data_IF_559961965736
#
_entry.id   IF_559961965736
#
_cell.length_a   1.000
_cell.length_b   1.000
_cell.length_c   1.000
_cell.angle_alpha   90.00
_cell.angle_beta   90.00
_cell.angle_gamma   90.00
#
_symmetry.space_group_name_H-M   'P 1'
#
loop_
_entity.id
_entity.type
_entity.pdbx_description
1 polymer ?
#
# COMPACT_ATOMS: atom_id res chain seq x y z
N UNK A 1 -0.90 -14.31 12.34
CA UNK A 1 -1.32 -12.90 11.87
C UNK A 1 -1.27 -12.83 10.60
N UNK A 2 -2.11 -12.97 9.84
CA UNK A 2 -2.40 -12.52 8.62
C UNK A 2 -2.97 -11.11 7.78
N UNK A 3 -1.95 -10.10 6.96
CA UNK A 3 -2.06 -9.02 6.92
C UNK A 3 -2.71 -8.57 5.58
N UNK A 4 -3.48 -8.06 4.74
CA UNK A 4 -3.77 -7.89 3.16
C UNK A 4 -3.15 -6.24 3.67
N UNK A 5 -2.21 -5.47 3.24
CA UNK A 5 -2.31 -3.97 3.15
C UNK A 5 -2.75 -3.80 1.16
N UNK A 6 -2.97 -2.71 2.00
CA UNK A 6 -3.82 -2.21 0.63
C UNK A 6 -4.21 -1.04 0.14
N UNK A 7 -4.26 -0.36 -0.64
CA UNK A 7 -4.76 0.94 -0.99
C UNK A 7 -4.42 1.02 -2.50
N UNK A 8 -5.08 2.80 -2.86
CA UNK A 8 -3.96 3.22 -4.29
C UNK A 8 -2.92 3.31 -4.60
N UNK A 9 -2.66 2.81 -5.91
CA UNK A 9 -1.03 3.69 -6.30
C UNK A 9 -0.45 4.93 -5.44
N UNK A 10 0.50 5.13 -5.34
CA UNK A 10 1.04 6.16 -4.48
C UNK A 10 0.97 6.51 -2.99
N UNK A 11 -0.38 5.48 -2.61
CA UNK A 11 -0.59 6.36 -1.30
C UNK A 11 0.92 5.85 -0.18
N UNK A 12 1.64 5.35 -0.25
CA UNK A 12 2.92 4.48 0.72
C UNK A 12 2.07 3.33 1.54
N UNK A 13 0.82 2.49 0.73
CA UNK A 13 1.06 0.97 0.96
C UNK A 13 2.44 0.47 1.56
N UNK A 14 3.00 0.18 0.79
CA UNK A 14 4.59 -0.39 0.96
C UNK A 14 5.48 -0.26 2.25
N UNK A 15 5.67 0.87 2.77
CA UNK A 15 5.88 1.78 3.77
C UNK A 15 5.10 0.96 5.03
N UNK A 16 3.89 1.23 5.07
CA UNK A 16 3.32 0.25 6.05
C UNK A 16 3.46 -0.95 6.09
N UNK A 17 3.36 -1.64 4.69
CA UNK A 17 3.58 -3.32 4.52
C UNK A 17 4.84 -3.63 5.39
N UNK A 18 6.28 -2.64 5.13
CA UNK A 18 7.61 -2.99 5.79
C UNK A 18 7.44 -2.77 7.29
N UNK A 19 6.97 -2.06 7.75
CA UNK A 19 6.76 -1.12 9.26
C UNK A 19 6.08 -2.23 9.74
N UNK A 20 5.01 -3.04 9.41
CA UNK A 20 4.19 -3.99 9.99
C UNK A 20 5.16 -5.53 9.86
N UNK A 21 5.41 -5.56 8.43
CA UNK A 21 6.15 -6.77 8.75
C UNK A 21 7.18 -6.95 9.65
N UNK A 22 8.50 -5.99 10.02
CA UNK A 22 9.26 -5.62 11.09
C UNK A 22 8.50 -5.87 12.56
N UNK A 23 7.53 -5.29 12.94
CA UNK A 23 6.58 -5.15 13.92
C UNK A 23 6.47 -6.48 14.32
N UNK A 24 5.98 -7.34 13.47
CA UNK A 24 4.90 -8.13 14.06
C UNK A 24 6.13 -9.67 13.42
N UNK A 25 7.12 -9.66 12.41
CA UNK A 25 7.81 -10.14 12.20
C UNK A 25 7.01 -11.49 10.94
N UNK A 26 6.38 -10.80 10.12
CA UNK A 26 5.91 -11.53 8.83
C UNK A 26 6.25 -11.68 7.90
N UNK A 27 6.27 -12.65 6.78
CA UNK A 27 6.36 -13.30 5.61
C UNK A 27 6.55 -12.67 4.35
N UNK A 28 6.98 -12.19 3.72
CA UNK A 28 6.94 -11.17 2.61
C UNK A 28 6.12 -12.11 1.26
N UNK A 29 5.29 -12.16 1.45
CA UNK A 29 4.32 -12.51 0.02
C UNK A 29 4.63 -11.81 -1.10
N UNK A 30 4.77 -10.84 -1.42
CA UNK A 30 5.07 -10.53 -2.46
C UNK A 30 6.74 -10.40 -2.89
N UNK A 31 7.65 -11.21 -2.18
CA UNK A 31 9.01 -11.79 -2.77
C UNK A 31 8.87 -12.77 -3.03
N UNK A 32 7.57 -13.68 -2.77
CA UNK A 32 7.67 -15.23 -3.25
C UNK A 32 7.94 -15.61 -4.53
N UNK A 33 8.81 -15.97 -5.16
CA UNK A 33 8.63 -16.44 -6.50
C UNK A 33 7.50 -16.77 -7.19
N UNK A 34 6.92 -16.95 -7.64
CA UNK A 34 5.67 -17.20 -9.13
C UNK A 34 4.58 -16.37 -9.09
N UNK A 35 4.48 -14.82 -8.98
CA UNK A 35 3.71 -14.82 -9.29
C UNK A 35 2.59 -14.53 -8.15
N UNK A 36 2.13 -13.70 -7.69
CA UNK A 36 0.90 -13.38 -6.96
C UNK A 36 -0.21 -13.44 -7.99
N UNK A 37 -1.86 -13.60 -7.40
CA UNK A 37 -2.89 -12.95 -8.03
C UNK A 37 -2.90 -11.54 -8.35
N UNK A 38 -2.46 -11.56 -9.86
CA UNK A 38 -2.65 -10.31 -10.13
C UNK A 38 -3.35 -9.18 -10.13
N UNK A 39 -5.01 -9.84 -9.55
CA UNK A 39 -6.58 -9.30 -9.30
C UNK A 39 -6.79 -9.76 -8.19
N UNK A 40 -7.69 -8.91 -7.56
CA UNK A 40 -9.33 -8.97 -6.57
C UNK A 40 -9.62 -10.72 -6.70
N UNK A 41 -9.81 -10.69 -7.81
CA UNK A 41 -10.38 -12.32 -7.77
C UNK A 41 -9.46 -13.28 -7.80
N UNK A 42 -8.79 -13.13 -8.74
CA UNK A 42 -7.60 -14.25 -8.21
C UNK A 42 -7.06 -14.23 -6.36
N UNK A 43 -6.71 -13.24 -6.10
CA UNK A 43 -6.55 -13.02 -4.68
C UNK A 43 -7.69 -13.60 -3.59
N UNK A 44 -8.97 -13.43 -3.86
CA UNK A 44 -10.04 -13.81 -2.94
C UNK A 44 -10.07 -15.78 -3.39
N UNK A 45 -9.59 -15.95 -3.90
CA UNK A 45 -9.93 -17.44 -4.58
C UNK A 45 -8.74 -18.31 -4.04
N UNK A 46 -7.45 -17.69 -4.16
CA UNK A 46 -6.16 -18.27 -3.31
C UNK A 46 -6.14 -17.87 -1.75
N UNK A 47 -6.66 -17.03 -1.39
CA UNK A 47 -7.00 -17.30 -0.14
C UNK A 47 -8.07 -18.25 0.39
N UNK A 48 -9.16 -18.02 -0.46
CA UNK A 48 -10.18 -19.42 0.31
C UNK A 48 -9.26 -20.45 0.38
N UNK A 49 -8.57 -20.76 -0.78
CA UNK A 49 -7.81 -22.29 -0.28
C UNK A 49 -7.21 -22.58 0.23
N UNK A 50 -6.77 -21.53 1.09
CA UNK A 50 -5.75 -21.86 2.37
C UNK A 50 -3.95 -21.21 1.89
N UNK A 51 -4.31 -20.63 0.69
CA UNK A 51 -3.13 -19.98 0.02
C UNK A 51 -2.16 -19.07 1.13
N UNK A 52 -2.70 -18.13 1.52
CA UNK A 52 -2.42 -17.16 2.95
C UNK A 52 -2.04 -17.98 4.29
N UNK A 53 -0.68 -17.77 4.31
CA UNK A 53 0.11 -18.22 5.35
C UNK A 53 -0.09 -17.90 6.73
N UNK A 54 0.01 -18.13 7.90
CA UNK A 54 -0.75 -17.95 9.36
C UNK A 54 0.56 -16.53 10.05
N UNK A 55 1.92 -16.24 8.69
CA UNK A 55 2.90 -15.39 9.55
C UNK A 55 3.10 -14.38 8.20
N UNK A 56 1.84 -14.68 7.21
CA UNK A 56 1.97 -13.76 6.00
C UNK A 56 1.45 -12.66 6.14
N UNK A 57 2.49 -11.40 5.00
CA UNK A 57 1.62 -9.99 5.02
C UNK A 57 2.08 -10.33 3.36
N UNK A 58 0.81 -9.34 2.90
CA UNK A 58 0.36 -9.16 1.41
C UNK A 58 0.03 -8.01 1.62
N UNK A 59 0.91 -7.02 0.57
CA UNK A 59 1.09 -5.66 0.13
C UNK A 59 0.66 -5.28 -1.49
N UNK A 60 -0.46 -4.66 -2.02
CA UNK A 60 -1.42 -4.37 -2.92
C UNK A 60 -2.27 -3.72 -3.79
N UNK A 61 -2.65 -3.20 -4.88
CA UNK A 61 -3.86 -2.40 -5.62
C UNK A 61 -4.86 -3.50 -5.68
N UNK A 62 -5.82 -4.06 -4.50
CA UNK A 62 -6.59 -4.62 -4.70
C UNK A 62 -8.03 -3.41 -4.42
N UNK A 63 -9.10 -3.98 -4.98
CA UNK A 63 -10.28 -3.49 -4.55
C UNK A 63 -10.82 -4.06 -3.70
N UNK A 64 -11.78 -3.31 -3.09
CA UNK A 64 -12.58 -3.81 -1.72
C UNK A 64 -13.51 -4.68 -2.48
N UNK A 65 -13.68 -5.87 -2.76
CA UNK A 65 -14.95 -6.81 -3.22
C UNK A 65 -15.49 -7.85 -2.22
N UNK A 66 -16.80 -8.19 -2.21
CA UNK A 66 -17.80 -9.21 -1.31
C UNK A 66 -16.93 -10.20 -1.94
N UNK A 67 -16.32 -10.88 -2.87
CA UNK A 67 -15.97 -12.51 -2.43
C UNK A 67 -14.69 -12.19 -1.62
N UNK A 68 -13.42 -11.11 -1.89
CA UNK A 68 -12.05 -10.78 -1.33
C UNK A 68 -12.45 -10.34 0.27
N UNK A 69 -13.22 -9.57 0.63
CA UNK A 69 -14.16 -9.40 1.92
C UNK A 69 -14.38 -10.57 2.75
N UNK A 70 -15.09 -11.20 2.21
CA UNK A 70 -15.48 -12.94 2.61
C UNK A 70 -14.36 -13.96 2.45
N UNK A 71 -13.60 -13.75 2.13
CA UNK A 71 -11.89 -14.65 1.92
C UNK A 71 -11.49 -14.61 3.17
N UNK A 72 -11.25 -13.19 3.17
CA UNK A 72 -10.26 -12.41 4.67
C UNK A 72 -10.94 -12.49 5.69
N UNK A 73 -12.14 -12.47 5.96
CA UNK A 73 -13.18 -12.77 7.25
C UNK A 73 -12.90 -14.18 7.15
N UNK A 74 -13.37 -15.44 6.33
CA UNK A 74 -13.19 -16.33 6.71
C UNK A 74 -11.61 -17.19 6.92
N UNK A 75 -10.82 -16.59 6.52
CA UNK A 75 -9.21 -17.41 6.72
C UNK A 75 -8.54 -16.36 7.87
N UNK A 76 -9.32 -15.59 8.46
CA UNK A 76 -8.67 -14.54 9.63
C UNK A 76 -7.63 -13.55 9.09
N UNK A 77 -7.39 -12.74 7.71
CA UNK A 77 -7.47 -11.88 7.24
C UNK A 77 -7.43 -10.90 7.51
N UNK A 78 -6.52 -9.85 7.96
CA UNK A 78 -6.72 -8.48 8.49
C UNK A 78 -6.65 -7.75 7.32
N UNK A 79 -7.21 -6.74 7.09
CA UNK A 79 -7.20 -5.58 6.15
C UNK A 79 -6.50 -4.55 6.44
N UNK A 80 -6.03 -3.83 6.05
CA UNK A 80 -5.37 -3.14 6.24
C UNK A 80 -5.37 -1.69 4.98
N UNK A 81 -5.87 -0.77 4.77
CA UNK A 81 -6.36 0.25 3.89
C UNK A 81 -5.59 1.40 3.71
N UNK A 82 -4.88 1.46 3.55
CA UNK A 82 -3.82 3.21 3.29
C UNK A 82 -4.49 4.29 2.09
N UNK A 83 -4.97 5.16 2.95
CA UNK A 83 -5.21 6.10 2.38
C UNK A 83 -4.59 7.79 2.39
N UNK A 84 -4.81 8.24 0.91
CA UNK A 84 -3.16 9.50 1.00
C UNK A 84 -4.39 10.51 0.34
N UNK A 85 -4.74 11.77 0.81
CA UNK A 85 -4.43 13.26 0.66
C UNK A 85 -4.82 12.61 -0.89
N UNK A 86 -6.14 13.13 -1.63
CA UNK A 86 -5.91 12.91 -3.31
C UNK A 86 -5.26 14.11 -4.12
N UNK A 87 -5.58 15.04 -3.30
CA UNK A 87 -3.91 15.93 -4.48
C UNK A 87 -2.71 15.93 -4.27
N UNK A 88 -2.23 15.30 -2.80
CA UNK A 88 -1.17 14.99 -2.86
C UNK A 88 -0.56 13.86 -3.70
N UNK A 89 -1.31 12.88 -3.32
CA UNK A 89 -1.02 11.53 -4.39
C UNK A 89 -1.24 11.96 -5.63
N UNK A 90 -1.94 12.64 -6.17
CA UNK A 90 -2.18 12.81 -7.58
C UNK A 90 -0.58 13.53 -8.03
N UNK A 91 -0.15 14.52 -7.35
CA UNK A 91 1.00 15.15 -7.62
C UNK A 91 2.60 13.91 -7.48
N UNK A 92 2.10 13.41 -6.76
CA UNK A 92 3.26 11.92 -7.01
C UNK A 92 3.28 11.40 -8.01
N UNK A 93 2.25 10.92 -8.47
CA UNK A 93 2.08 10.19 -9.48
C UNK A 93 2.68 10.86 -10.99
N UNK A 94 2.10 12.54 -10.88
CA UNK A 94 2.17 13.38 -11.94
C UNK A 94 4.06 13.72 -11.77
N UNK A 95 4.66 13.75 -11.18
CA UNK A 95 5.35 13.98 -10.34
C UNK A 95 6.67 12.68 -11.07
N UNK A 96 5.94 11.60 -10.55
CA UNK A 96 6.81 10.62 -10.97
C UNK A 96 6.97 10.09 -12.40
N UNK A 97 5.65 10.15 -12.92
CA UNK A 97 5.41 10.49 -14.07
C UNK A 97 6.61 11.38 -15.29
N UNK A 98 6.95 12.18 -14.86
CA UNK A 98 7.62 13.12 -15.52
C UNK A 98 9.15 13.08 -14.64
N UNK A 99 9.03 12.21 -13.92
CA UNK A 99 10.67 11.84 -12.84
C UNK A 99 11.80 12.03 -13.57
N UNK A 100 12.80 12.52 -13.59
CA UNK A 100 14.14 11.94 -14.84
C UNK A 100 15.18 10.99 -13.70
N UNK A 101 14.60 9.74 -13.15
CA UNK A 101 15.93 8.86 -12.56
C UNK A 101 15.65 7.42 -13.39
N UNK A 102 15.40 8.02 -14.82
CA UNK A 102 15.07 7.27 -15.96
C UNK A 102 14.45 5.37 -15.65
N UNK A 103 13.41 5.31 -14.62
CA UNK A 103 12.36 4.89 -14.16
C UNK A 103 11.30 5.00 -15.72
N UNK A 104 10.83 3.76 -16.50
CA UNK A 104 9.51 3.84 -17.61
C UNK A 104 8.35 4.07 -16.14
N UNK A 105 7.68 5.41 -16.75
CA UNK A 105 6.41 5.48 -16.15
C UNK A 105 5.66 4.46 -16.26
N UNK A 106 4.98 3.77 -14.92
CA UNK A 106 3.94 3.15 -14.98
C UNK A 106 2.41 2.82 -16.23
N UNK A 107 2.33 2.23 -16.83
CA UNK A 107 1.51 1.95 -18.01
C UNK A 107 0.28 2.91 -18.13
N UNK A 108 -0.15 3.00 -16.58
CA UNK A 108 -1.27 3.59 -16.26
C UNK A 108 -0.81 5.16 -15.90
N UNK A 109 -0.10 5.40 -15.87
CA UNK A 109 0.92 6.86 -15.67
C UNK A 109 1.49 7.83 -17.14
N UNK A 110 1.65 6.93 -18.37
CA UNK A 110 2.27 7.28 -19.12
C UNK A 110 1.45 8.06 -20.14
N UNK A 111 0.69 8.57 -20.05
CA UNK A 111 -0.18 9.42 -20.68
C UNK A 111 0.19 11.15 -19.91
N UNK A 112 0.86 11.22 -18.60
CA UNK A 112 1.20 12.06 -17.79
C UNK A 112 2.82 12.87 -18.32
N UNK A 113 3.29 11.66 -18.70
CA UNK A 113 4.66 12.11 -19.02
C UNK A 113 4.59 13.14 -20.08
N UNK A 114 5.46 14.28 -19.66
CA UNK A 114 5.61 15.58 -20.72
C UNK A 114 4.08 16.21 -20.56
N UNK A 115 3.09 15.95 -20.44
CA UNK A 115 2.06 16.39 -20.33
C UNK A 115 2.28 17.64 -19.32
N UNK A 116 1.64 19.04 -20.45
CA UNK A 116 1.54 20.18 -19.06
C UNK A 116 0.37 20.04 -17.99
N UNK A 117 0.16 20.60 -16.68
CA UNK A 117 -0.18 20.18 -15.44
C UNK A 117 -1.24 20.62 -15.81
N UNK A 118 -2.32 21.75 -16.37
CA UNK A 118 -3.42 22.33 -16.97
C UNK A 118 -3.72 21.65 -18.63
N UNK A 119 -3.57 20.97 -19.00
CA UNK A 119 -3.11 19.99 -19.92
C UNK A 119 -4.62 19.46 -20.49
N UNK A 120 -5.15 19.31 -21.23
CA UNK A 120 -6.37 18.24 -21.24
C UNK A 120 -5.96 16.68 -21.07
N UNK A 121 -4.69 16.29 -21.38
CA UNK A 121 -3.98 14.95 -20.83
C UNK A 121 -4.23 14.82 -19.46
N UNK A 122 -4.12 15.46 -18.73
CA UNK A 122 -3.99 15.37 -17.61
C UNK A 122 -5.54 15.85 -17.07
N UNK A 123 -6.22 16.67 -17.58
CA UNK A 123 -7.99 16.26 -17.06
C UNK A 123 -8.61 15.29 -17.56
N UNK A 124 -8.07 14.44 -18.98
CA UNK A 124 -8.54 13.44 -19.08
C UNK A 124 -7.70 12.14 -17.83
N UNK A 125 -7.00 12.21 -17.81
CA UNK A 125 -6.24 10.87 -16.88
C UNK A 125 -7.26 11.17 -15.18
N UNK A 126 -7.31 12.50 -14.89
CA UNK A 126 -8.08 13.08 -13.58
C UNK A 126 -9.31 12.19 -13.78
N UNK A 127 -10.09 12.46 -14.89
CA UNK A 127 -11.50 12.02 -14.70
C UNK A 127 -11.54 10.76 -15.17
N UNK A 128 -10.35 9.86 -15.51
CA UNK A 128 -10.78 8.39 -16.03
C UNK A 128 -10.09 7.07 -14.74
N UNK A 129 -8.59 7.76 -15.33
CA UNK A 129 -7.89 6.74 -14.33
C UNK A 129 -7.31 7.14 -12.95
N UNK A 130 -7.50 8.29 -12.59
CA UNK A 130 -7.26 8.74 -11.32
C UNK A 130 -8.59 8.65 -10.28
N UNK A 131 -9.80 8.61 -11.34
CA UNK A 131 -10.98 8.67 -10.43
C UNK A 131 -11.51 7.30 -9.93
N UNK A 132 -11.03 6.45 -10.90
CA UNK A 132 -10.62 5.19 -10.12
C UNK A 132 -10.19 4.40 -9.10
N UNK A 133 -9.10 5.18 -8.90
CA UNK A 133 -7.91 4.99 -7.86
C UNK A 133 -9.16 5.59 -6.75
N UNK A 134 -9.75 6.82 -6.67
CA UNK A 134 -10.75 7.50 -5.69
C UNK A 134 -11.78 6.22 -5.26
N UNK A 135 -12.01 6.18 -6.36
CA UNK A 135 -13.14 4.71 -5.88
C UNK A 135 -12.62 3.82 -5.45
N UNK A 136 -11.65 3.48 -5.83
CA UNK A 136 -10.74 2.18 -4.73
C UNK A 136 -10.63 2.10 -3.43
N UNK A 137 -10.53 3.17 -3.08
CA UNK A 137 -10.31 3.39 -1.19
C UNK A 137 -11.30 4.14 -0.95
N UNK A 138 -12.64 4.83 -1.75
CA UNK A 138 -13.63 5.10 -1.35
C UNK A 138 -14.71 3.73 -0.59
N UNK A 139 -14.48 2.68 -1.28
CA UNK A 139 -14.67 1.47 -1.28
C UNK A 139 -14.49 0.73 -0.21
N UNK A 140 -13.06 0.63 -0.22
CA UNK A 140 -12.64 0.44 1.29
C UNK A 140 -12.81 1.29 2.72
N UNK A 141 -12.63 2.45 2.39
CA UNK A 141 -13.84 3.33 3.33
C UNK A 141 -15.04 2.71 3.77
N UNK A 142 -15.70 2.28 3.17
CA UNK A 142 -17.33 2.08 3.07
C UNK A 142 -17.77 0.84 3.31
N UNK A 143 -16.44 -0.18 3.89
CA UNK A 143 -16.62 -1.56 4.85
C UNK A 143 -15.84 -1.20 5.87
N UNK A 144 -16.98 -2.35 6.91
CA UNK A 144 -16.20 -2.24 8.16
C UNK A 144 -14.68 -3.09 8.24
N UNK A 145 -14.60 -3.96 7.37
CA UNK A 145 -13.68 -5.20 7.43
C UNK A 145 -12.13 -4.49 7.24
N UNK A 146 -12.09 -2.78 6.83
CA UNK A 146 -10.84 -2.55 6.56
C UNK A 146 -10.32 -1.87 7.44
N UNK A 147 -9.45 -1.63 8.28
CA UNK A 147 -8.44 -1.19 9.36
C UNK A 147 -7.89 0.45 8.00
N UNK A 148 -7.86 1.81 7.99
CA UNK A 148 -7.90 2.74 7.45
C UNK A 148 -7.13 3.26 8.21
N UNK A 149 -5.68 3.58 7.51
CA UNK A 149 -4.58 4.25 7.94
C UNK A 149 -4.23 5.31 7.04
N UNK A 150 -4.33 6.61 7.33
CA UNK A 150 -3.74 7.81 6.50
C UNK A 150 -2.08 7.97 6.44
N UNK A 151 -1.93 8.36 5.12
CA UNK A 151 -0.50 8.06 4.96
C UNK A 151 0.18 9.61 5.55
N UNK A 152 -0.57 10.65 5.92
CA UNK A 152 0.21 12.14 6.46
C UNK A 152 0.18 11.79 8.32
N UNK A 153 -1.34 10.97 8.96
CA UNK A 153 -0.79 10.55 10.14
C UNK A 153 0.66 9.54 10.00
N UNK A 154 1.23 8.13 9.48
CA UNK A 154 1.86 7.78 9.29
C UNK A 154 3.34 8.42 9.63
N UNK A 155 3.42 9.41 8.20
CA UNK A 155 4.41 10.35 8.46
C UNK A 155 4.19 10.90 9.28
N UNK A 156 3.40 11.74 10.43
CA UNK A 156 4.06 12.66 10.89
C UNK A 156 4.27 12.56 12.24
N UNK A 157 3.60 11.05 12.24
CA UNK A 157 3.21 10.58 14.19
C UNK A 157 3.49 8.91 13.84
N UNK A 158 4.20 8.32 13.19
CA UNK A 158 4.43 6.62 12.92
C UNK A 158 4.05 5.90 14.26
N UNK A 159 4.54 6.40 15.35
CA UNK A 159 4.51 5.26 16.52
C UNK A 159 3.22 5.28 17.20
N UNK A 160 2.06 6.86 16.91
CA UNK A 160 0.84 6.79 17.62
C UNK A 160 -0.08 6.69 16.19
N UNK A 161 -0.05 6.16 14.84
CA UNK A 161 -0.69 5.48 14.09
C UNK A 161 -0.67 4.29 13.95
N UNK A 162 0.53 3.65 14.17
CA UNK A 162 0.96 2.22 14.43
C UNK A 162 0.35 1.88 15.94
N UNK A 163 0.59 2.33 16.31
CA UNK A 163 -0.37 1.67 17.86
C UNK A 163 -1.93 2.09 17.99
N UNK A 164 -2.02 2.58 17.06
CA UNK A 164 -3.97 2.69 17.26
C UNK A 164 -4.33 1.10 16.24
N UNK A 165 -3.22 0.75 15.12
CA UNK A 165 -3.57 -0.41 14.76
C UNK A 165 -3.63 -1.36 15.90
N UNK A 166 -2.72 -1.34 16.69
CA UNK A 166 -2.20 -2.48 17.78
C UNK A 166 -3.74 -2.87 19.02
N UNK A 167 -4.82 -2.60 18.43
CA UNK A 167 -6.19 -2.96 19.35
C UNK A 167 -6.62 -3.95 18.83
N UNK A 168 -6.31 -3.55 16.76
CA UNK A 168 -7.25 -4.39 15.94
C UNK A 168 -6.12 -5.62 15.82
N UNK A 169 -4.96 -5.63 15.33
CA UNK A 169 -3.73 -6.38 15.07
C UNK A 169 -3.21 -7.13 15.90
N UNK A 170 -3.49 -6.66 17.47
CA UNK A 170 -2.60 -7.40 18.45
C UNK A 170 -1.22 -6.44 19.24
N UNK A 171 -0.85 -6.15 20.36
CA UNK A 171 0.24 -6.12 20.91
C UNK A 171 1.27 -5.44 19.90
N UNK A 172 2.01 -4.54 20.05
CA UNK A 172 3.70 -3.91 19.57
C UNK A 172 4.11 -4.54 20.72
N UNK A 173 5.81 -5.03 20.35
CA UNK A 173 6.49 -4.75 20.96
C UNK A 173 7.28 -3.33 21.06
N UNK A 174 7.88 -2.66 22.34
CA UNK A 174 8.36 -1.26 21.82
C UNK A 174 9.34 -0.70 21.34
N UNK A 175 10.23 -1.94 21.69
CA UNK A 175 11.65 -2.17 20.93
C UNK A 175 11.95 -1.80 19.74
N UNK A 176 10.79 -3.53 18.56
CA UNK A 176 10.51 -3.46 17.70
C UNK A 176 9.95 -2.31 16.96
N UNK A 177 9.29 -1.75 17.52
CA UNK A 177 8.47 -0.40 16.69
C UNK A 177 9.16 0.64 16.74
N UNK A 178 10.02 0.88 17.83
CA UNK A 178 10.64 2.01 18.06
C UNK A 178 11.85 1.52 16.77
N UNK A 179 12.82 0.71 16.81
CA UNK A 179 13.50 -0.06 15.89
C UNK A 179 13.21 0.21 14.05
N UNK A 180 11.69 -0.73 14.32
CA UNK A 180 11.62 -0.49 12.63
C UNK A 180 11.09 0.92 12.19
N UNK A 181 10.67 2.25 13.32
CA UNK A 181 10.21 2.89 12.85
C UNK A 181 11.39 4.28 12.41
N UNK A 182 12.81 4.01 13.08
CA UNK A 182 13.93 4.38 12.82
C UNK A 182 14.39 4.01 12.01
N UNK A 183 14.48 2.90 11.65
CA UNK A 183 15.13 2.41 9.96
C UNK A 183 14.75 2.03 8.51
N UNK A 184 12.77 2.39 9.21
CA UNK A 184 12.16 2.64 7.57
C UNK A 184 11.79 4.18 7.62
N UNK A 185 11.78 4.57 8.34
CA UNK A 185 11.12 6.34 8.51
C UNK A 185 12.43 7.46 7.86
N UNK A 186 13.24 6.69 9.16
CA UNK A 186 14.04 8.28 9.45
C UNK A 186 15.67 8.39 8.17
N UNK A 187 15.45 6.75 8.03
CA UNK A 187 16.33 6.73 6.30
C UNK A 187 15.52 7.23 5.51
N UNK A 188 14.29 7.11 5.33
CA UNK A 188 13.78 7.48 3.96
C UNK A 188 13.64 9.02 4.44
N UNK A 189 13.52 9.48 5.20
CA UNK A 189 13.85 11.38 5.33
C UNK A 189 15.49 11.70 4.95
N UNK A 190 16.29 11.06 5.17
CA UNK A 190 17.77 11.27 4.84
C UNK A 190 17.71 11.23 3.35
N UNK A 191 17.00 10.70 2.50
CA UNK A 191 16.84 9.81 1.20
C UNK A 191 16.07 10.20 -0.05
N UNK A 192 15.43 11.33 0.07
CA UNK A 192 14.31 12.47 -0.64
C UNK A 192 13.00 11.54 -0.71
N UNK A 193 12.37 12.57 -1.10
CA UNK A 193 10.53 12.69 -1.01
C UNK A 193 10.18 11.72 -2.56
N UNK A 194 10.99 10.86 -3.04
CA UNK A 194 10.94 9.85 -3.96
C UNK A 194 10.32 8.84 -3.87
N UNK A 195 10.45 7.89 -2.92
CA UNK A 195 10.05 6.35 -3.00
C UNK A 195 8.74 6.01 -2.92
N UNK A 196 8.01 6.87 -3.27
CA UNK A 196 6.86 5.99 -3.09
C UNK A 196 6.03 4.82 -4.08
N UNK A 197 6.97 4.44 -5.03
CA UNK A 197 6.37 3.89 -5.98
C UNK A 197 6.77 2.36 -6.42
N UNK A 198 8.42 2.29 -5.62
CA UNK A 198 9.27 1.37 -6.52
C UNK A 198 9.60 0.46 -5.97
N UNK A 199 9.59 0.28 -4.60
CA UNK A 199 10.18 -0.48 -3.41
C UNK A 199 9.64 -1.90 -3.03
N UNK A 200 8.75 -2.11 -4.19
CA UNK A 200 8.57 -3.83 -4.54
C UNK A 200 10.14 -4.63 -4.43
N UNK A 201 11.42 -3.97 -4.40
CA UNK A 201 12.22 -4.41 -4.15
C UNK A 201 13.42 -4.53 -3.28
N UNK A 202 12.94 -3.69 -1.91
CA UNK A 202 13.77 -3.95 -1.17
C UNK A 202 14.61 -5.00 -1.22
N UNK A 203 15.83 -5.32 -1.31
CA UNK A 203 17.02 -6.43 -1.01
C UNK A 203 16.26 -7.27 -0.26
N UNK A 204 16.52 -8.63 0.17
CA UNK A 204 16.30 -9.64 1.06
C UNK A 204 18.02 -8.84 1.91
N UNK A 205 17.76 -7.86 2.87
CA UNK A 205 19.23 -8.09 4.10
C UNK A 205 19.38 -9.09 4.58
N UNK A 206 20.35 -9.79 4.39
CA UNK A 206 21.02 -10.69 5.06
C UNK A 206 21.11 -10.56 6.21
#
# INVERSE_FOLDING_TARGET
MRILVTGQPASGLFILAALLRRIYGLEDLNAVAGGMAGDTPSLADWIQTGGFPARGLLAGHYEADDALLKACRDQGVRVVCMARDPYVNFEVMYVHANGSRGMPAAPETATLKDAPLDGPDVAAFIAGVYSRYLEMTARWQAVDDALMVRQEDLVTAPKMSLKALASELGEMDAGILNSAVHEIMEDRIQGSVGNSLSDSRLPASA
#
